data_IF_451281101294
#
_entry.id   IF_451281101294
#
_cell.length_a   1.000
_cell.length_b   1.000
_cell.length_c   1.000
_cell.angle_alpha   90.00
_cell.angle_beta   90.00
_cell.angle_gamma   90.00
#
_symmetry.space_group_name_H-M   'P 1'
#
loop_
_entity.id
_entity.type
_entity.pdbx_description
1 polymer ?
#
# COMPACT_ATOMS: atom_id res chain seq x y z
N UNK A 1 4.61 -8.21 3.54
CA UNK A 1 5.24 -7.42 2.35
C UNK A 1 6.11 -6.22 2.56
N UNK A 2 6.03 -5.34 3.57
CA UNK A 2 7.48 -4.64 3.56
C UNK A 2 8.63 -5.22 3.87
N UNK A 3 8.18 -6.08 5.11
CA UNK A 3 9.14 -6.67 5.85
C UNK A 3 10.26 -7.91 4.90
N UNK A 4 9.81 -8.61 4.28
CA UNK A 4 10.08 -9.29 3.50
C UNK A 4 10.83 -8.51 1.83
N UNK A 5 10.23 -7.45 2.04
CA UNK A 5 11.10 -6.56 0.86
C UNK A 5 12.64 -5.77 1.95
N UNK A 6 12.53 -5.00 2.58
CA UNK A 6 13.58 -4.94 3.91
C UNK A 6 14.30 -6.10 3.85
N UNK A 7 13.78 -7.24 4.21
CA UNK A 7 15.31 -8.67 3.84
C UNK A 7 15.47 -8.89 2.57
N UNK A 8 15.02 -8.50 1.65
CA UNK A 8 15.45 -8.76 0.76
C UNK A 8 16.73 -7.81 -0.21
N UNK A 9 16.35 -6.29 0.60
CA UNK A 9 17.48 -5.15 0.77
C UNK A 9 18.67 -5.43 1.44
N UNK A 10 18.17 -6.27 2.54
CA UNK A 10 18.86 -6.60 3.59
C UNK A 10 19.28 -5.09 4.58
N UNK A 11 17.66 -4.71 4.61
CA UNK A 11 17.74 -3.54 5.43
C UNK A 11 16.73 -4.06 6.87
N UNK A 12 16.51 -5.25 7.07
CA UNK A 12 15.20 -5.58 7.97
C UNK A 12 15.66 -4.83 9.01
N UNK A 13 17.22 -5.53 9.80
CA UNK A 13 17.48 -4.57 10.70
C UNK A 13 17.66 -3.10 11.52
N UNK A 14 17.92 -2.37 10.04
CA UNK A 14 18.14 -1.35 10.15
C UNK A 14 17.05 -0.30 9.92
N UNK A 15 16.26 -0.51 9.12
CA UNK A 15 14.81 0.39 8.55
C UNK A 15 13.47 -0.35 9.61
N UNK A 16 13.21 0.03 10.28
CA UNK A 16 11.86 0.23 11.38
C UNK A 16 10.09 0.21 10.51
N UNK A 17 9.48 -0.03 10.05
CA UNK A 17 8.62 0.00 9.24
C UNK A 17 7.54 0.46 10.44
N UNK A 18 6.84 1.42 9.87
CA UNK A 18 6.01 2.42 10.06
C UNK A 18 4.44 1.82 10.19
N UNK A 19 3.60 1.83 10.73
CA UNK A 19 2.39 1.43 10.47
C UNK A 19 1.30 2.32 10.55
N UNK A 20 1.11 2.75 9.20
CA UNK A 20 0.10 3.84 8.96
C UNK A 20 -1.40 3.04 8.37
N UNK A 21 -2.06 3.00 9.36
CA UNK A 21 -3.80 2.93 9.51
C UNK A 21 -4.00 3.80 8.14
N UNK A 22 -4.09 5.03 7.76
CA UNK A 22 -4.31 5.42 6.24
C UNK A 22 -4.26 4.99 5.20
N UNK A 23 -3.29 4.30 5.47
CA UNK A 23 -2.99 3.36 4.13
C UNK A 23 -4.02 2.12 3.52
N UNK A 24 -4.53 2.29 4.96
CA UNK A 24 -5.75 1.02 4.13
C UNK A 24 -6.69 1.55 2.79
N UNK A 25 -7.28 0.25 2.52
CA UNK A 25 -8.20 0.13 1.35
C UNK A 25 -9.14 0.82 1.56
N UNK A 26 -10.05 1.16 0.57
CA UNK A 26 -11.49 1.73 0.32
C UNK A 26 -12.44 1.47 1.31
N UNK A 27 -13.35 2.14 2.51
CA UNK A 27 -13.57 1.13 3.44
C UNK A 27 -15.11 0.71 3.06
N UNK A 28 -15.54 1.55 1.41
CA UNK A 28 -16.35 1.01 0.85
C UNK A 28 -16.65 -0.98 0.70
N UNK A 29 -15.55 -1.20 0.17
CA UNK A 29 -15.26 -3.14 0.36
C UNK A 29 -15.96 -3.48 1.47
N UNK A 30 -15.99 -3.02 2.91
CA UNK A 30 -15.96 -3.61 3.97
C UNK A 30 -17.15 -2.80 4.78
N UNK A 31 -18.32 -3.22 4.30
CA UNK A 31 -19.77 -2.48 4.17
C UNK A 31 -19.71 -3.05 6.09
N UNK A 32 -19.86 -4.78 6.24
CA UNK A 32 -20.34 -4.76 7.28
C UNK A 32 -19.00 -4.63 8.74
N UNK A 33 -18.07 -5.26 8.82
CA UNK A 33 -17.10 -5.09 9.85
C UNK A 33 -15.43 -4.72 9.15
N UNK A 34 -15.06 -4.06 9.61
CA UNK A 34 -12.90 -3.73 9.43
C UNK A 34 -12.55 -5.10 9.87
N UNK A 35 -11.29 -5.15 9.27
CA UNK A 35 -10.40 -6.11 9.85
C UNK A 35 -10.00 -6.44 11.28
N UNK A 36 -9.90 -7.32 11.40
CA UNK A 36 -8.86 -7.70 13.07
C UNK A 36 -7.44 -7.12 12.53
N UNK A 37 -6.84 -5.80 13.22
CA UNK A 37 -5.19 -5.39 12.97
C UNK A 37 -4.30 -5.87 14.23
N UNK A 38 -3.37 -6.75 14.02
CA UNK A 38 -2.14 -6.34 15.01
C UNK A 38 -1.88 -5.44 15.69
N UNK A 39 -1.97 -5.66 16.70
CA UNK A 39 -1.41 -4.75 17.58
C UNK A 39 0.19 -4.39 17.19
N UNK A 40 1.02 -2.95 17.40
CA UNK A 40 2.43 -3.12 17.54
C UNK A 40 3.22 -4.33 18.39
N UNK A 41 2.70 -4.54 19.25
CA UNK A 41 3.00 -5.57 20.34
C UNK A 41 3.03 -7.16 19.47
N UNK A 42 1.79 -7.42 19.00
CA UNK A 42 2.00 -8.46 18.17
C UNK A 42 2.53 -8.12 17.06
N UNK A 43 2.52 -7.74 16.26
CA UNK A 43 3.75 -7.27 15.10
C UNK A 43 5.53 -7.83 15.89
N UNK A 44 5.58 -7.16 16.81
CA UNK A 44 6.98 -7.29 17.41
C UNK A 44 7.24 -8.58 17.72
N UNK A 45 5.89 -9.19 18.68
CA UNK A 45 6.03 -10.58 19.12
C UNK A 45 5.95 -11.57 17.34
N UNK A 46 5.65 -11.31 16.41
CA UNK A 46 5.87 -12.34 15.34
C UNK A 46 7.07 -11.96 14.61
N UNK A 47 8.39 -11.17 15.13
CA UNK A 47 9.64 -11.11 14.57
C UNK A 47 9.68 -9.99 13.24
N UNK A 48 8.38 -8.82 13.58
CA UNK A 48 8.51 -7.86 12.84
C UNK A 48 9.36 -6.36 13.57
N UNK A 49 9.94 -5.68 12.49
CA UNK A 49 10.82 -4.93 13.29
C UNK A 49 10.54 -3.36 12.90
N UNK A 50 9.06 -3.20 13.91
CA UNK A 50 8.08 -2.09 13.47
C UNK A 50 8.38 -1.00 14.27
N UNK A 51 8.24 0.24 14.37
CA UNK A 51 8.62 1.16 14.40
C UNK A 51 7.55 1.66 15.54
N UNK A 52 7.72 1.24 17.21
CA UNK A 52 6.70 1.73 18.15
C UNK A 52 6.62 2.94 18.38
N UNK A 53 7.26 4.21 17.86
CA UNK A 53 7.34 5.61 18.24
C UNK A 53 6.57 5.99 17.08
N UNK A 54 6.30 5.50 15.84
CA UNK A 54 5.69 5.88 14.78
C UNK A 54 4.41 6.11 15.61
N UNK A 55 3.86 7.67 15.22
CA UNK A 55 1.97 7.97 15.51
C UNK A 55 1.79 8.45 14.36
N UNK A 56 0.86 7.33 14.13
CA UNK A 56 -0.03 7.11 12.57
C UNK A 56 -0.59 8.81 12.38
N UNK A 57 -0.49 9.13 10.85
CA UNK A 57 -1.32 10.44 10.77
C UNK A 57 -2.61 10.47 10.59
N UNK A 58 -3.16 8.83 10.57
CA UNK A 58 -4.75 8.49 10.97
C UNK A 58 -5.05 7.33 11.80
N UNK A 59 -5.42 7.50 12.84
CA UNK A 59 -5.41 6.55 13.71
C UNK A 59 -6.56 5.10 12.94
N UNK A 60 -6.27 4.33 13.56
CA UNK A 60 -7.56 3.07 13.61
C UNK A 60 -9.08 3.71 13.75
N UNK A 61 -9.11 4.10 15.18
CA UNK A 61 -10.56 4.84 15.42
C UNK A 61 -10.80 5.38 14.10
N UNK A 62 -9.98 7.03 14.10
CA UNK A 62 -10.51 7.85 12.87
C UNK A 62 -10.36 7.10 11.72
N UNK A 63 -10.01 6.13 11.33
CA UNK A 63 -9.98 5.70 10.21
C UNK A 63 -11.65 4.91 10.01
N UNK A 64 -11.91 4.44 11.00
CA UNK A 64 -13.18 3.81 11.72
C UNK A 64 -13.94 4.69 11.50
N UNK A 65 -14.51 5.66 11.70
CA UNK A 65 -15.29 6.72 11.21
C UNK A 65 -15.60 7.42 9.67
N UNK A 66 -14.71 6.66 8.93
CA UNK A 66 -14.78 7.31 7.58
C UNK A 66 -15.50 6.05 6.82
N UNK A 67 -16.04 5.03 7.57
CA UNK A 67 -16.95 4.15 6.94
C UNK A 67 -17.74 4.01 5.79
N UNK A 68 -18.13 5.16 5.60
CA UNK A 68 -19.26 5.83 4.39
C UNK A 68 -18.45 6.67 3.17
N UNK A 69 -17.18 6.77 3.42
CA UNK A 69 -16.51 7.54 2.42
C UNK A 69 -16.70 7.43 0.95
N UNK A 70 -16.85 8.30 0.29
CA UNK A 70 -17.22 8.16 -1.38
C UNK A 70 -15.73 7.65 -1.86
N UNK A 71 -15.49 7.29 -2.77
CA UNK A 71 -14.44 7.41 -3.85
C UNK A 71 -13.84 8.26 -3.67
N UNK A 72 -14.05 10.07 -4.25
CA UNK A 72 -13.40 10.67 -4.36
C UNK A 72 -12.72 11.00 -2.57
N UNK A 73 -13.68 10.87 -1.68
CA UNK A 73 -13.25 11.16 -0.15
C UNK A 73 -12.17 10.42 -0.01
N UNK A 74 -11.74 8.83 -0.60
CA UNK A 74 -10.97 7.89 -0.58
C UNK A 74 -9.53 8.80 -1.33
N UNK A 75 -9.43 9.20 -2.30
CA UNK A 75 -8.74 9.94 -3.02
C UNK A 75 -7.91 10.69 -2.20
N UNK A 76 -8.87 11.85 -1.68
CA UNK A 76 -8.56 12.86 -0.82
C UNK A 76 -7.76 12.63 -0.17
N UNK A 77 -8.29 11.34 1.10
CA UNK A 77 -7.34 11.11 2.00
C UNK A 77 -6.27 10.58 2.25
N UNK A 78 -5.86 10.25 1.16
CA UNK A 78 -4.74 9.15 0.32
C UNK A 78 -3.47 9.84 0.01
N UNK A 79 -4.54 11.47 -0.69
CA UNK A 79 -3.23 12.32 -1.24
C UNK A 79 -2.80 13.06 -0.26
N UNK A 80 -3.91 13.86 0.91
CA UNK A 80 -3.32 14.20 2.44
C UNK A 80 -2.61 13.22 2.79
N UNK A 81 -2.59 12.05 3.26
CA UNK A 81 -1.26 11.26 3.79
C UNK A 81 -0.23 10.88 2.96
N UNK A 82 -0.25 11.17 1.79
CA UNK A 82 0.76 11.12 1.19
C UNK A 82 1.71 12.06 1.23
N UNK A 83 0.90 13.26 0.90
CA UNK A 83 1.74 14.67 0.66
C UNK A 83 2.32 15.01 1.86
N UNK A 84 1.75 14.27 3.32
CA UNK A 84 1.88 14.65 4.75
C UNK A 84 3.21 13.84 4.95
N UNK A 85 3.65 12.18 4.58
CA UNK A 85 4.83 11.74 4.63
C UNK A 85 5.76 12.26 3.82
N UNK A 86 5.66 12.83 2.62
CA UNK A 86 6.83 13.09 1.83
C UNK A 86 7.25 14.56 2.53
N UNK A 87 6.21 15.50 3.33
CA UNK A 87 6.58 16.80 4.14
C UNK A 87 7.19 16.35 5.02
N UNK A 88 7.08 15.53 5.87
CA UNK A 88 7.76 15.03 7.40
C UNK A 88 8.60 14.28 7.01
N UNK A 89 9.32 13.68 5.77
CA UNK A 89 10.49 12.88 5.50
C UNK A 89 11.57 13.97 5.06
N UNK A 90 11.03 14.73 4.28
CA UNK A 90 11.97 15.76 3.94
C UNK A 90 12.70 15.33 3.17
N UNK A 91 14.31 14.68 2.86
CA UNK A 91 14.96 14.46 2.11
C UNK A 91 15.32 12.75 1.75
N UNK A 92 15.10 12.21 1.21
CA UNK A 92 15.04 10.85 0.94
C UNK A 92 14.30 9.99 0.07
N UNK A 93 14.12 8.94 -0.14
CA UNK A 93 13.40 7.44 -0.85
C UNK A 93 12.24 7.35 0.58
N UNK A 94 11.11 7.14 0.11
CA UNK A 94 9.61 6.79 0.67
C UNK A 94 8.86 5.75 -0.70
N UNK A 95 9.36 4.26 0.35
CA UNK A 95 8.67 3.27 0.51
C UNK A 95 7.15 3.33 1.13
N UNK A 96 5.73 3.40 -0.21
CA UNK A 96 4.68 3.24 0.45
C UNK A 96 4.56 1.89 -0.07
N UNK A 97 3.98 1.02 1.16
CA UNK A 97 3.59 -0.44 0.86
C UNK A 97 1.89 -0.61 1.34
N UNK A 98 1.04 -0.35 0.35
CA UNK A 98 -0.26 -1.07 0.63
C UNK A 98 -0.96 -1.95 -0.22
N UNK A 99 -1.77 -1.51 -0.61
CA UNK A 99 -2.83 -2.05 -1.82
C UNK A 99 -3.06 -1.96 -2.99
N UNK A 100 -3.46 -2.94 -4.30
CA UNK A 100 -3.52 -2.70 -5.38
C UNK A 100 -3.48 -0.72 -5.81
N UNK A 101 -4.79 0.09 -4.97
CA UNK A 101 -5.56 1.05 -5.06
C UNK A 101 -4.24 2.31 -4.65
N UNK A 102 -3.20 1.87 -3.81
CA UNK A 102 -2.73 2.63 -2.99
C UNK A 102 -1.44 3.21 -4.24
N UNK A 103 -1.39 2.57 -5.50
CA UNK A 103 -0.31 2.64 -6.93
C UNK A 103 -0.85 3.62 -7.24
N UNK A 104 -2.27 4.19 -7.13
CA UNK A 104 -3.40 4.95 -7.62
C UNK A 104 -3.28 6.03 -6.59
N UNK A 105 -3.96 6.08 -6.22
CA UNK A 105 -5.01 6.92 -4.83
C UNK A 105 -3.76 7.74 -4.27
N UNK A 106 -2.28 7.46 -3.82
CA UNK A 106 -1.30 7.71 -3.60
C UNK A 106 -0.05 8.90 -4.58
N UNK A 107 -0.63 8.62 -5.87
CA UNK A 107 0.38 9.20 -6.72
C UNK A 107 -0.38 10.02 -7.74
N UNK A 108 -1.88 9.40 -7.93
CA UNK A 108 -2.69 10.28 -8.87
C UNK A 108 -2.18 11.80 -9.19
N UNK A 109 -3.14 12.23 -7.51
CA UNK A 109 -2.99 13.70 -7.56
C UNK A 109 -1.54 14.22 -7.52
N UNK A 110 -0.92 13.95 -6.87
CA UNK A 110 0.81 14.62 -7.11
C UNK A 110 1.23 14.88 -8.69
N UNK A 111 0.83 14.05 -10.00
CA UNK A 111 1.08 14.36 -11.30
C UNK A 111 0.00 15.34 -11.35
N UNK A 112 -1.18 15.69 -11.19
CA UNK A 112 -1.73 16.58 -11.13
C UNK A 112 -2.90 16.35 -12.07
N UNK A 113 -3.24 15.15 -11.71
CA UNK A 113 -4.63 14.45 -12.19
C UNK A 113 -5.92 14.38 -11.03
N UNK A 114 -6.82 14.55 -11.96
CA UNK A 114 -7.92 14.29 -10.44
C UNK A 114 -8.63 12.98 -10.36
N UNK A 115 -9.22 13.36 -8.98
CA UNK A 115 -9.63 11.76 -8.32
C UNK A 115 -10.34 10.68 -9.74
N UNK A 116 -9.92 9.58 -9.80
CA UNK A 116 -10.56 8.60 -10.47
C UNK A 116 -12.68 8.08 -10.14
N UNK A 117 -13.36 7.83 -10.80
CA UNK A 117 -14.52 7.77 -10.58
C UNK A 117 -14.26 6.39 -10.01
N UNK A 118 -15.17 6.01 -9.18
CA UNK A 118 -14.95 4.51 -8.49
C UNK A 118 -14.93 3.40 -9.83
N UNK A 119 -15.23 3.52 -10.92
CA UNK A 119 -15.55 2.62 -11.99
C UNK A 119 -14.48 2.45 -12.70
N UNK A 120 -14.01 3.52 -13.03
CA UNK A 120 -12.70 3.62 -13.56
C UNK A 120 -11.57 2.96 -12.69
N UNK A 121 -11.85 3.12 -11.67
CA UNK A 121 -10.69 2.69 -10.58
C UNK A 121 -10.73 1.38 -10.57
N UNK A 122 -11.77 1.04 -10.48
CA UNK A 122 -12.05 -0.66 -10.26
C UNK A 122 -11.97 -1.32 -11.50
N UNK A 123 -11.82 -0.63 -12.87
CA UNK A 123 -10.94 -0.84 -14.27
C UNK A 123 -9.67 -1.47 -14.28
N UNK A 124 -9.08 -0.05 -13.61
CA UNK A 124 -7.36 -0.17 -13.09
C UNK A 124 -7.37 -0.91 -12.21
N UNK A 125 -7.80 -1.63 -10.86
CA UNK A 125 -7.46 -2.14 -9.89
C UNK A 125 -6.82 -3.73 -10.61
N UNK A 126 -7.81 -4.08 -11.44
CA UNK A 126 -8.59 -5.58 -12.05
C UNK A 126 -6.62 -6.08 -12.85
N UNK A 127 -6.15 -4.84 -13.00
CA UNK A 127 -4.82 -4.97 -13.79
C UNK A 127 -3.88 -4.78 -13.01
N UNK A 128 -3.69 -4.87 -11.74
CA UNK A 128 -2.73 -4.67 -10.89
C UNK A 128 -2.08 -5.83 -9.51
N UNK A 129 -1.14 -6.76 -10.14
CA UNK A 129 -0.87 -7.91 -9.93
C UNK A 129 -0.21 -7.75 -8.79
N UNK A 130 0.19 -8.98 -8.01
CA UNK A 130 0.65 -8.52 -6.35
C UNK A 130 1.94 -8.20 -6.51
N UNK A 131 2.28 -7.63 -5.82
CA UNK A 131 3.86 -6.78 -5.93
C UNK A 131 4.47 -5.70 -6.95
N UNK A 132 3.11 -5.42 -7.76
CA UNK A 132 3.14 -4.44 -8.51
C UNK A 132 3.91 -2.84 -7.91
N UNK A 133 4.86 -2.05 -8.97
CA UNK A 133 5.38 -0.78 -8.15
C UNK A 133 5.35 0.17 -9.13
N UNK A 134 4.76 1.31 -8.85
CA UNK A 134 5.33 2.39 -9.82
C UNK A 134 6.18 3.15 -8.56
N UNK A 135 6.90 4.01 -9.41
CA UNK A 135 7.93 5.20 -8.81
C UNK A 135 8.07 6.67 -9.41
N UNK A 136 7.74 7.59 -8.45
CA UNK A 136 7.45 8.97 -8.61
C UNK A 136 8.87 9.51 -8.17
N UNK A 137 9.16 10.47 -9.10
CA UNK A 137 10.46 11.37 -8.71
C UNK A 137 10.11 12.96 -8.87
N UNK A 138 10.68 13.50 -7.99
CA UNK A 138 10.30 15.09 -7.86
C UNK A 138 11.56 16.15 -8.43
N UNK A 139 11.63 16.20 -9.90
CA UNK A 139 12.20 17.11 -10.85
C UNK A 139 12.79 17.99 -10.48
N UNK A 140 13.65 18.94 -11.03
CA UNK A 140 14.40 20.12 -10.63
C UNK A 140 13.15 21.29 -10.61
N UNK A 141 12.36 21.15 -11.07
CA UNK A 141 10.85 22.23 -11.71
C UNK A 141 9.83 22.20 -10.37
N UNK A 142 9.59 21.47 -9.44
CA UNK A 142 9.21 20.41 -8.27
C UNK A 142 7.79 19.89 -8.44
N UNK A 143 8.28 19.06 -10.14
CA UNK A 143 6.82 18.13 -10.66
C UNK A 143 7.10 16.80 -10.36
N UNK A 144 6.09 16.41 -9.79
CA UNK A 144 6.72 14.84 -9.75
C UNK A 144 6.14 14.18 -11.04
N UNK A 145 6.64 13.62 -11.32
CA UNK A 145 7.02 12.65 -12.67
C UNK A 145 6.85 10.82 -12.39
N UNK A 146 6.70 9.93 -12.90
CA UNK A 146 6.85 8.64 -13.14
C UNK A 146 7.77 8.62 -13.97
N UNK A 147 8.67 7.54 -13.24
CA UNK A 147 9.47 7.07 -13.92
C UNK A 147 9.51 5.42 -13.93
N UNK A 148 10.65 5.11 -14.96
CA UNK A 148 11.08 3.62 -14.44
C UNK A 148 11.57 3.23 -12.95
N UNK A 149 10.72 1.75 -12.54
CA UNK A 149 10.78 1.31 -11.32
C UNK A 149 12.64 0.84 -10.94
N UNK A 150 13.02 1.14 -9.96
CA UNK A 150 14.50 0.74 -9.79
C UNK A 150 14.46 -1.03 -10.10
N UNK A 151 13.60 -1.60 -10.13
CA UNK A 151 13.41 -3.63 -10.41
C UNK A 151 12.27 -3.74 -11.51
N UNK A 152 12.48 -4.59 -11.89
CA UNK A 152 11.92 -5.16 -13.29
C UNK A 152 10.31 -5.47 -12.53
N UNK A 153 9.60 -5.92 -13.38
CA UNK A 153 8.46 -6.19 -13.30
C UNK A 153 8.29 -8.09 -12.85
N UNK A 154 7.71 -8.54 -12.12
CA UNK A 154 7.33 -10.16 -11.85
C UNK A 154 6.69 -10.30 -12.34
N UNK A 155 6.76 -11.47 -13.29
CA UNK A 155 5.26 -12.52 -13.53
C UNK A 155 5.58 -13.71 -13.27
N UNK A 156 4.53 -14.91 -12.98
CA UNK A 156 4.77 -16.15 -13.15
C UNK A 156 3.67 -16.74 -12.96
N UNK A 157 3.53 -18.04 -13.36
CA UNK A 157 2.01 -18.89 -14.03
C UNK A 157 1.42 -19.42 -12.34
N UNK A 158 0.20 -19.91 -12.84
CA UNK A 158 -0.36 -20.40 -11.41
C UNK A 158 0.33 -21.68 -11.51
N UNK A 159 0.17 -22.38 -9.67
CA UNK A 159 0.59 -23.54 -9.71
C UNK A 159 -0.31 -24.24 -8.66
N UNK A 160 -1.23 -25.39 -10.23
CA UNK A 160 -2.36 -25.99 -9.58
C UNK A 160 -1.87 -26.79 -8.14
N UNK A 161 -2.78 -26.99 -7.26
CA UNK A 161 -2.80 -28.52 -6.44
C UNK A 161 -2.94 -29.68 -6.97
N UNK A 162 -1.61 -30.54 -6.73
CA UNK A 162 -1.63 -31.52 -7.20
C UNK A 162 -2.86 -32.75 -5.90
N UNK A 163 -3.78 -33.11 -6.56
CA UNK A 163 -4.33 -34.10 -5.83
C UNK A 163 -3.85 -35.44 -6.36
N UNK A 164 -2.75 -35.91 -5.34
CA UNK A 164 -2.63 -37.45 -5.43
C UNK A 164 -3.16 -38.48 -5.40
N UNK A 165 -4.74 -38.72 -5.11
CA UNK A 165 -5.12 -39.36 -5.05
C UNK A 165 -5.87 -39.58 -6.62
N UNK A 166 -6.05 -38.75 -7.49
CA UNK A 166 -6.19 -39.23 -9.37
C UNK A 166 -4.92 -40.29 -9.40
N UNK A 167 -3.97 -40.44 -8.54
CA UNK A 167 -3.20 -41.78 -9.05
C UNK A 167 -3.36 -43.22 -9.10
N UNK A 168 -4.72 -43.21 -7.78
CA UNK A 168 -5.50 -44.45 -7.44
C UNK A 168 -6.55 -44.68 -8.57
N UNK A 169 -6.62 -44.00 -9.60
CA UNK A 169 -8.19 -44.10 -10.13
C UNK A 169 -7.77 -44.91 -11.47
N UNK A 170 -7.81 -45.93 -12.29
CA UNK A 170 -7.47 -46.81 -13.29
C UNK A 170 -8.31 -46.33 -14.54
#
# INVERSE_FOLDING_TARGET
TCHNLLVGLNLASQIRINIEPGLFEWLAWYPDTLPDWMSIEEFRTAGYNVNPDYKPLLSLEELAELRSETCEQFYIRNQQLTETIISNTGVGNILLVGHAATLDTCSRQLLGAPPRTSQDMTKLLKNIPYCSLCTLELDTNDRWNLIDTPAPPLTHSNNHRFDWKGLLTL
#
